data_IF_446808619518
#
_entry.id   IF_446808619518
#
_cell.length_a   1.000
_cell.length_b   1.000
_cell.length_c   1.000
_cell.angle_alpha   90.00
_cell.angle_beta   90.00
_cell.angle_gamma   90.00
#
_symmetry.space_group_name_H-M   'P 1'
#
loop_
_entity.id
_entity.type
_entity.pdbx_description
1 polymer ?
#
# COMPACT_ATOMS: atom_id res chain seq x y z
N UNK A 1 28.13 -9.91 21.51
CA UNK A 1 26.35 -9.89 22.27
C UNK A 1 26.06 -11.24 22.91
N UNK A 2 25.67 -11.04 24.05
CA UNK A 2 25.01 -12.25 24.51
C UNK A 2 23.93 -13.30 24.58
N UNK A 3 23.84 -14.17 24.44
CA UNK A 3 23.06 -15.37 24.63
C UNK A 3 21.33 -14.62 25.23
N UNK A 4 21.50 -13.94 26.42
CA UNK A 4 20.59 -13.38 26.81
C UNK A 4 20.11 -12.13 25.74
N UNK A 5 20.54 -11.24 24.78
CA UNK A 5 20.57 -10.52 24.14
C UNK A 5 19.72 -10.85 22.92
N UNK A 6 20.50 -11.93 22.50
CA UNK A 6 20.13 -12.69 21.43
C UNK A 6 18.79 -13.00 21.46
N UNK A 7 17.83 -13.68 22.73
CA UNK A 7 16.93 -13.85 23.12
C UNK A 7 15.92 -12.80 23.12
N UNK A 8 16.35 -12.00 23.35
CA UNK A 8 15.04 -10.55 24.21
C UNK A 8 15.34 -9.94 22.51
N UNK A 9 15.96 -10.01 22.01
CA UNK A 9 15.92 -9.54 20.33
C UNK A 9 14.56 -10.23 19.40
N UNK A 10 15.06 -11.60 19.40
CA UNK A 10 14.17 -12.32 18.87
C UNK A 10 12.76 -12.38 19.02
N UNK A 11 12.79 -12.48 20.65
CA UNK A 11 11.02 -12.72 21.18
C UNK A 11 10.34 -11.25 20.87
N UNK A 12 11.37 -10.28 20.79
CA UNK A 12 10.62 -8.71 20.37
C UNK A 12 10.32 -9.26 19.16
N UNK A 13 10.76 -9.73 18.38
CA UNK A 13 10.69 -9.81 16.76
C UNK A 13 9.62 -11.05 16.37
N UNK A 14 9.53 -12.10 17.30
CA UNK A 14 8.57 -13.15 16.96
C UNK A 14 6.67 -11.81 17.51
N UNK A 15 7.17 -11.40 18.32
CA UNK A 15 5.81 -10.49 19.10
C UNK A 15 5.36 -9.46 17.87
N UNK A 16 6.06 -8.97 17.39
CA UNK A 16 5.90 -7.75 16.38
C UNK A 16 5.32 -8.72 14.90
N UNK A 17 6.38 -9.70 14.74
CA UNK A 17 5.59 -10.03 13.65
C UNK A 17 3.85 -10.79 13.94
N UNK A 18 3.64 -11.71 15.04
CA UNK A 18 2.80 -12.10 15.36
C UNK A 18 1.37 -10.97 15.83
N UNK A 19 1.97 -10.48 16.34
CA UNK A 19 0.62 -8.89 16.29
C UNK A 19 0.49 -8.30 15.44
N UNK A 20 1.65 -8.34 14.56
CA UNK A 20 1.23 -7.33 12.74
C UNK A 20 0.27 -8.76 11.87
N UNK A 21 0.58 -9.89 12.03
CA UNK A 21 -0.44 -10.96 11.12
C UNK A 21 -1.39 -11.04 12.20
N UNK A 22 -1.57 -10.77 13.10
CA UNK A 22 -3.08 -10.95 13.95
C UNK A 22 -4.42 -9.75 13.13
N UNK A 23 -3.04 -8.29 13.66
CA UNK A 23 -4.10 -7.09 12.81
C UNK A 23 -4.62 -7.11 11.27
N UNK A 24 -3.30 -7.64 10.81
CA UNK A 24 -3.55 -7.60 9.15
C UNK A 24 -5.09 -8.65 9.05
N UNK A 25 -4.74 -9.58 9.87
CA UNK A 25 -6.38 -10.85 9.53
C UNK A 25 -7.82 -10.61 9.94
N UNK A 26 -7.60 -9.83 11.19
CA UNK A 26 -8.66 -8.80 12.00
C UNK A 26 -9.23 -7.87 10.46
N UNK A 27 -8.20 -6.99 10.11
CA UNK A 27 -9.17 -6.09 8.85
C UNK A 27 -9.47 -6.62 7.36
N UNK A 28 -9.00 -7.59 7.18
CA UNK A 28 -9.04 -8.60 6.43
C UNK A 28 -10.44 -9.06 6.41
N UNK A 29 -11.11 -8.83 7.70
CA UNK A 29 -12.24 -9.20 8.32
C UNK A 29 -13.35 -8.00 8.13
N UNK A 30 -12.58 -6.65 8.91
CA UNK A 30 -13.58 -5.89 8.95
C UNK A 30 -13.46 -5.06 7.60
N UNK A 31 -13.02 -5.20 6.50
CA UNK A 31 -13.36 -4.84 4.87
C UNK A 31 -14.08 -5.71 4.13
N UNK A 32 -14.76 -6.80 4.84
CA UNK A 32 -15.38 -7.57 4.23
C UNK A 32 -16.79 -6.95 4.66
N UNK A 33 -16.67 -6.26 5.72
CA UNK A 33 -17.77 -6.08 6.51
C UNK A 33 -18.09 -4.20 6.07
N UNK A 34 -17.41 -3.76 5.32
CA UNK A 34 -17.32 -2.16 5.13
C UNK A 34 -17.54 -1.66 3.67
N UNK A 35 -18.24 -3.04 3.13
CA UNK A 35 -19.32 -3.21 1.53
C UNK A 35 -19.93 -2.28 1.11
N UNK A 36 -20.97 -1.86 2.38
CA UNK A 36 -22.37 -0.71 2.21
C UNK A 36 -22.07 0.39 2.87
N UNK A 37 -21.29 1.12 2.95
CA UNK A 37 -20.76 2.50 3.10
C UNK A 37 -20.63 3.53 1.88
N UNK A 38 -21.49 4.78 1.52
CA UNK A 38 -21.39 5.57 0.81
C UNK A 38 -20.37 6.43 1.03
N UNK A 39 -19.86 6.86 2.46
CA UNK A 39 -18.67 7.30 2.81
C UNK A 39 -17.61 6.94 3.31
N UNK A 40 -16.66 7.26 2.71
CA UNK A 40 -15.15 7.19 2.80
C UNK A 40 -14.42 8.08 3.29
N UNK A 41 -14.00 7.88 5.27
CA UNK A 41 -12.67 8.05 5.44
C UNK A 41 -11.63 7.47 5.63
N UNK A 42 -10.30 7.93 5.81
CA UNK A 42 -9.53 7.45 6.12
C UNK A 42 -9.68 6.92 7.90
N UNK A 43 -9.57 5.57 7.56
CA UNK A 43 -9.64 4.70 9.12
C UNK A 43 -8.27 4.55 9.65
N UNK A 44 -7.79 4.89 10.70
CA UNK A 44 -6.32 4.84 10.93
C UNK A 44 -6.02 3.18 11.38
N UNK A 45 -6.76 2.04 11.92
CA UNK A 45 -6.58 1.00 11.65
C UNK A 45 -6.22 0.51 10.91
N UNK A 46 -7.12 0.56 9.05
CA UNK A 46 -6.74 0.42 7.81
C UNK A 46 -5.01 0.55 8.05
N UNK A 47 -5.06 1.90 7.98
CA UNK A 47 -3.94 2.62 7.80
C UNK A 47 -2.34 1.65 8.53
N UNK A 48 -2.91 1.27 10.06
CA UNK A 48 -1.90 0.37 10.69
C UNK A 48 -1.02 -0.48 10.00
N UNK A 49 -2.40 -1.50 9.11
CA UNK A 49 -2.41 -3.03 8.37
C UNK A 49 -1.73 -2.75 7.26
N UNK A 50 -2.12 -2.13 6.52
CA UNK A 50 -1.22 -1.74 4.70
C UNK A 50 -0.29 -1.37 5.48
N UNK A 51 0.15 -0.45 6.45
CA UNK A 51 1.46 -0.26 7.02
C UNK A 51 2.64 -1.72 7.98
N UNK A 52 1.82 -2.12 8.33
CA UNK A 52 2.56 -3.69 9.25
C UNK A 52 2.98 -4.47 7.76
N UNK A 53 2.28 -4.85 6.44
CA UNK A 53 3.22 -5.72 5.50
C UNK A 53 4.72 -4.94 5.27
N UNK A 54 4.63 -3.75 4.82
CA UNK A 54 5.88 -3.32 4.18
C UNK A 54 6.78 -2.83 5.51
N UNK A 55 6.46 -2.83 6.55
CA UNK A 55 7.43 -2.72 7.60
C UNK A 55 7.70 -3.94 8.28
N UNK A 56 7.08 -5.46 8.17
CA UNK A 56 7.33 -6.62 8.77
C UNK A 56 8.29 -6.91 7.53
N UNK A 57 7.85 -6.61 5.95
CA UNK A 57 9.36 -7.27 5.19
C UNK A 57 10.33 -5.99 5.08
N UNK A 58 10.25 -5.21 5.57
CA UNK A 58 11.92 -4.29 5.79
C UNK A 58 12.42 -5.28 7.03
N UNK A 59 11.72 -5.32 7.93
CA UNK A 59 12.72 -6.08 9.48
C UNK A 59 12.78 -7.06 8.71
N UNK A 60 12.20 -8.32 8.28
CA UNK A 60 12.61 -9.13 7.53
C UNK A 60 14.11 -9.40 6.64
N UNK A 61 13.40 -8.18 6.04
CA UNK A 61 14.83 -7.77 4.81
C UNK A 61 16.13 -7.38 6.04
N UNK A 62 16.46 -6.76 7.02
CA UNK A 62 17.60 -6.21 7.73
C UNK A 62 17.81 -7.58 9.07
N UNK A 63 16.80 -8.26 8.99
CA UNK A 63 17.20 -9.59 9.84
C UNK A 63 18.31 -10.67 8.85
N UNK A 64 17.51 -10.88 7.36
CA UNK A 64 18.08 -11.75 6.66
C UNK A 64 19.14 -11.12 6.56
N UNK A 65 19.64 -9.96 6.36
CA UNK A 65 20.94 -9.13 6.21
C UNK A 65 22.04 -9.41 7.03
N UNK A 66 21.60 -9.41 8.40
CA UNK A 66 22.26 -9.73 9.33
C UNK A 66 23.08 -11.13 9.38
N UNK A 67 21.47 -12.22 9.34
CA UNK A 67 22.09 -13.35 8.99
C UNK A 67 23.15 -13.64 7.66
N UNK A 68 22.86 -13.30 6.49
CA UNK A 68 23.39 -13.15 5.38
C UNK A 68 25.39 -13.01 5.77
N UNK A 69 25.23 -11.82 5.90
CA UNK A 69 26.44 -10.93 7.24
C UNK A 69 27.55 -12.18 7.58
N UNK A 70 26.86 -13.20 8.86
CA UNK A 70 27.37 -13.89 9.55
C UNK A 70 27.64 -15.16 8.72
N UNK A 71 26.93 -15.50 8.11
CA UNK A 71 27.49 -16.98 7.02
C UNK A 71 28.29 -16.24 6.01
N UNK A 72 27.91 -15.63 5.34
CA UNK A 72 29.16 -14.83 4.19
C UNK A 72 30.87 -14.47 4.88
N UNK A 73 30.90 -14.08 6.22
CA UNK A 73 32.25 -14.27 7.60
C UNK A 73 32.90 -15.50 7.31
N UNK A 74 32.22 -16.67 7.10
CA UNK A 74 32.71 -17.70 6.75
C UNK A 74 33.67 -18.11 5.86
N UNK A 75 33.39 -17.32 4.41
CA UNK A 75 34.15 -17.19 3.56
C UNK A 75 35.50 -17.35 4.31
N UNK A 76 36.10 -16.52 4.93
CA UNK A 76 37.13 -16.03 4.99
C UNK A 76 37.84 -16.87 6.41
N UNK A 77 37.26 -18.13 6.43
CA UNK A 77 37.39 -18.96 7.67
C UNK A 77 37.89 -20.24 6.38
N UNK A 78 38.10 -20.27 5.11
CA UNK A 78 37.66 -21.06 3.99
C UNK A 78 36.71 -21.75 4.02
N UNK A 79 35.20 -21.59 4.51
CA UNK A 79 34.39 -22.54 4.53
C UNK A 79 33.32 -22.04 3.99
N UNK A 80 33.28 -22.67 3.03
CA UNK A 80 32.66 -22.42 1.31
C UNK A 80 30.96 -22.17 1.49
N UNK A 81 30.67 -23.18 1.76
CA UNK A 81 29.38 -23.89 1.62
C UNK A 81 28.19 -22.66 2.59
N UNK A 82 28.65 -22.28 3.61
CA UNK A 82 27.58 -21.42 4.39
C UNK A 82 28.15 -20.20 3.77
N UNK A 83 29.29 -20.23 3.31
CA UNK A 83 29.45 -18.27 3.17
C UNK A 83 28.84 -18.36 1.60
N UNK A 84 28.31 -19.06 0.88
CA UNK A 84 27.64 -18.30 -0.53
C UNK A 84 25.99 -18.72 0.52
N UNK A 85 25.56 -19.98 0.83
CA UNK A 85 24.50 -19.22 1.44
C UNK A 85 24.47 -17.80 1.67
N UNK A 86 25.44 -17.03 2.70
CA UNK A 86 25.36 -15.73 3.03
C UNK A 86 25.25 -14.97 2.17
N UNK A 87 25.99 -14.89 1.05
CA UNK A 87 25.60 -14.05 -0.13
C UNK A 87 24.43 -14.08 -0.90
N UNK A 88 23.92 -15.44 -0.51
CA UNK A 88 22.55 -15.33 -1.48
C UNK A 88 21.56 -14.58 -0.78
N UNK A 89 21.42 -15.13 0.87
CA UNK A 89 20.91 -14.02 1.92
C UNK A 89 20.77 -12.34 2.09
N UNK A 90 22.01 -11.87 1.61
CA UNK A 90 22.43 -10.79 1.28
C UNK A 90 21.70 -10.32 0.64
N UNK A 91 21.68 -11.02 -1.26
CA UNK A 91 21.29 -10.45 -2.42
C UNK A 91 19.79 -10.48 -2.00
N UNK A 92 19.25 -11.90 -1.35
CA UNK A 92 17.66 -11.38 -1.29
C UNK A 92 17.62 -10.74 -0.09
N UNK A 93 17.97 -10.29 0.76
CA UNK A 93 17.75 -9.06 1.71
C UNK A 93 17.82 -7.48 0.71
N UNK A 94 18.64 -7.52 -0.51
CA UNK A 94 18.59 -6.15 -0.69
C UNK A 94 17.28 -5.79 -1.44
N UNK A 95 16.56 -7.40 -2.02
CA UNK A 95 15.14 -7.32 -3.02
C UNK A 95 14.33 -7.02 -1.98
N UNK A 96 14.52 -7.72 -0.71
CA UNK A 96 13.11 -6.87 -0.23
C UNK A 96 13.41 -6.15 0.63
N UNK A 97 14.50 -5.92 0.99
CA UNK A 97 14.56 -4.21 1.59
C UNK A 97 13.91 -2.85 0.68
N UNK A 98 14.37 -3.03 -0.61
CA UNK A 98 13.71 -2.64 -1.95
C UNK A 98 12.23 -2.48 -1.75
N UNK A 99 12.08 -3.09 -1.70
CA UNK A 99 10.29 -3.20 -2.12
C UNK A 99 9.40 -2.91 -0.78
N UNK A 100 9.94 -3.07 0.20
CA UNK A 100 9.70 -2.74 1.55
C UNK A 100 9.21 -0.98 1.41
N UNK A 101 10.94 -0.27 1.26
CA UNK A 101 11.02 0.70 1.19
C UNK A 101 9.68 1.61 0.22
N UNK A 102 9.95 1.21 -0.92
CA UNK A 102 8.88 1.60 -1.85
C UNK A 102 7.72 1.56 -1.70
N UNK A 103 7.27 0.83 -1.16
CA UNK A 103 5.62 0.34 -0.36
C UNK A 103 5.47 1.12 0.52
N UNK A 104 6.65 1.32 1.49
CA UNK A 104 6.31 2.69 2.49
C UNK A 104 6.07 3.94 2.05
N UNK A 105 7.35 4.55 0.95
CA UNK A 105 7.04 5.97 0.21
C UNK A 105 5.68 5.96 0.19
N UNK A 106 5.10 5.13 -0.98
CA UNK A 106 4.56 5.04 -1.96
C UNK A 106 2.87 5.22 -0.47
N UNK A 107 2.83 4.52 0.55
CA UNK A 107 1.94 4.60 2.03
C UNK A 107 1.67 6.19 2.46
N UNK A 108 3.11 6.66 2.59
CA UNK A 108 3.31 8.13 3.21
C UNK A 108 3.34 9.24 1.82
N UNK A 109 3.14 8.43 0.97
CA UNK A 109 2.51 9.87 0.35
C UNK A 109 1.18 9.72 -0.35
N UNK A 110 0.62 8.63 -0.12
CA UNK A 110 -0.97 8.51 -0.25
C UNK A 110 -1.50 9.28 0.60
N UNK A 111 -1.00 8.46 2.05
CA UNK A 111 -1.89 9.08 3.18
C UNK A 111 -1.44 10.66 3.42
N UNK A 112 -0.54 11.13 3.06
CA UNK A 112 -0.56 12.60 2.88
C UNK A 112 -1.17 13.15 2.13
N UNK A 113 -1.28 12.81 0.96
CA UNK A 113 -2.70 12.88 0.11
C UNK A 113 -4.14 13.46 0.04
N UNK A 114 -4.29 12.32 1.32
CA UNK A 114 -5.64 11.65 2.26
C UNK A 114 -5.92 12.21 3.49
N UNK A 115 -5.17 12.60 3.85
CA UNK A 115 -5.21 12.83 5.50
C UNK A 115 -6.48 13.93 6.33
N UNK A 116 -6.35 14.73 4.89
CA UNK A 116 -7.62 15.31 4.99
C UNK A 116 -8.78 15.84 4.26
N UNK A 117 -9.12 14.47 3.57
CA UNK A 117 -9.91 14.30 2.82
C UNK A 117 -10.97 13.36 3.17
N UNK A 118 -12.31 14.00 2.92
CA UNK A 118 -13.31 13.05 3.17
C UNK A 118 -14.07 12.81 1.88
N UNK A 119 -14.35 11.46 1.23
CA UNK A 119 -15.04 11.35 -0.32
C UNK A 119 -16.37 10.25 0.33
N UNK A 120 -17.11 11.23 -0.42
CA UNK A 120 -18.58 10.98 0.33
C UNK A 120 -19.41 10.75 -1.84
N UNK A 121 -19.73 9.49 -1.79
CA UNK A 121 -20.70 9.41 -3.13
C UNK A 121 -21.57 9.18 -2.88
N UNK A 122 -22.30 9.65 -3.67
CA UNK A 122 -23.85 9.90 -3.54
C UNK A 122 -24.60 9.22 -4.76
N UNK A 123 -24.79 7.84 -4.68
CA UNK A 123 -24.90 6.97 -5.24
C UNK A 123 -26.67 7.64 -6.24
N UNK A 124 -27.66 8.30 -5.74
CA UNK A 124 -28.74 9.00 -6.03
C UNK A 124 -28.36 9.97 -6.97
N UNK A 125 -27.55 10.96 -7.14
CA UNK A 125 -27.82 11.94 -7.53
C UNK A 125 -25.84 11.66 -8.63
N UNK A 126 -25.24 10.64 -8.40
CA UNK A 126 -23.69 9.99 -9.15
C UNK A 126 -23.46 11.04 -9.15
N UNK A 127 -22.48 11.64 -7.86
CA UNK A 127 -21.85 12.38 -7.40
C UNK A 127 -21.10 12.29 -6.54
N UNK A 128 -19.48 12.53 -6.91
CA UNK A 128 -18.13 12.64 -6.00
C UNK A 128 -18.28 13.54 -4.70
N UNK A 129 -18.26 13.68 -3.84
CA UNK A 129 -18.00 15.03 -2.91
C UNK A 129 -17.01 14.87 -2.54
N UNK A 130 -15.99 15.74 -2.40
CA UNK A 130 -14.94 15.88 -1.84
C UNK A 130 -14.46 16.75 -1.02
N UNK A 131 -14.33 16.37 0.59
CA UNK A 131 -14.62 17.56 1.49
C UNK A 131 -13.00 17.52 2.19
N UNK A 132 -12.36 19.03 2.04
CA UNK A 132 -11.46 19.23 2.32
C UNK A 132 -11.25 19.93 3.86
N UNK A 133 -10.90 18.68 4.75
CA UNK A 133 -11.25 19.43 6.16
C UNK A 133 -10.43 20.66 6.82
N UNK A 134 -9.21 20.98 6.12
CA UNK A 134 -8.28 22.13 6.19
C UNK A 134 -8.47 23.07 5.65
N UNK A 135 -9.63 23.08 4.82
CA UNK A 135 -9.68 24.47 3.99
C UNK A 135 -10.54 24.68 4.05
N UNK A 136 -11.65 24.26 4.51
CA UNK A 136 -13.24 24.39 4.48
C UNK A 136 -13.95 24.13 2.91
N UNK A 137 -13.06 23.55 2.26
CA UNK A 137 -13.50 23.69 1.03
C UNK A 137 -14.31 22.14 0.04
N UNK A 138 -15.28 22.35 -0.05
CA UNK A 138 -16.24 21.44 -0.95
C UNK A 138 -15.99 21.58 -2.22
N UNK A 139 -15.23 20.07 -3.23
CA UNK A 139 -15.39 19.76 -4.86
C UNK A 139 -16.46 19.11 -4.73
N UNK A 140 -17.30 19.07 -5.62
CA UNK A 140 -18.35 18.38 -6.40
C UNK A 140 -17.69 18.03 -7.50
N UNK A 141 -18.02 16.70 -7.90
CA UNK A 141 -17.53 16.09 -9.20
C UNK A 141 -18.86 15.27 -9.66
N UNK A 142 -19.53 16.01 -10.62
CA UNK A 142 -20.70 14.88 -11.04
C UNK A 142 -20.36 14.47 -12.51
N UNK A 143 -20.99 13.42 -12.60
CA UNK A 143 -20.52 12.46 -13.58
C UNK A 143 -20.61 12.95 -15.22
N UNK A 144 -21.72 14.12 -15.16
CA UNK A 144 -21.73 14.68 -16.16
C UNK A 144 -20.15 15.43 -16.73
N UNK A 145 -19.63 15.94 -15.45
CA UNK A 145 -18.39 16.90 -16.06
C UNK A 145 -17.21 16.05 -16.03
N UNK A 146 -17.42 14.87 -15.66
CA UNK A 146 -15.77 14.11 -16.32
C UNK A 146 -15.40 13.42 -17.33
N UNK A 147 -15.02 13.62 -18.24
CA UNK A 147 -14.27 13.84 -19.56
C UNK A 147 -14.05 12.17 -19.81
N UNK A 148 -12.92 11.97 -18.81
CA UNK A 148 -11.98 10.66 -18.77
C UNK A 148 -11.69 10.23 -17.28
N UNK A 149 -11.32 8.65 -17.16
CA UNK A 149 -11.27 8.30 -16.27
C UNK A 149 -10.19 7.41 -16.29
N UNK A 150 -8.82 7.57 -16.07
CA UNK A 150 -7.93 6.87 -16.01
C UNK A 150 -7.52 5.85 -14.45
N UNK A 151 -7.25 4.59 -14.77
CA UNK A 151 -7.31 3.53 -13.68
C UNK A 151 -5.97 3.31 -13.27
N UNK A 152 -5.40 3.58 -12.75
CA UNK A 152 -3.54 3.03 -12.37
C UNK A 152 -3.58 2.06 -11.13
N UNK A 153 -3.26 0.83 -11.61
CA UNK A 153 -3.77 -0.25 -11.21
C UNK A 153 -2.19 -1.03 -11.35
N UNK A 154 -1.88 -2.64 -10.52
CA UNK A 154 -0.86 -2.92 -10.59
C UNK A 154 -1.21 -4.03 -11.47
N UNK A 155 -0.66 -4.43 -12.94
CA UNK A 155 -1.04 -5.23 -13.84
C UNK A 155 -0.06 -6.48 -13.50
N UNK A 156 -0.82 -7.62 -13.39
CA UNK A 156 -0.10 -9.29 -12.83
C UNK A 156 -0.72 -9.65 -11.61
N UNK A 157 -0.66 -11.15 -12.08
CA UNK A 157 -1.70 -12.74 -11.00
C UNK A 157 -0.62 -12.31 -9.77
N UNK A 158 0.83 -11.84 -9.46
CA UNK A 158 1.74 -11.75 -8.80
C UNK A 158 1.35 -11.00 -7.74
N UNK A 159 0.73 -10.55 -6.39
CA UNK A 159 0.54 -9.32 -5.56
C UNK A 159 1.83 -8.97 -5.72
N UNK A 160 2.31 -7.63 -5.50
CA UNK A 160 3.24 -6.90 -5.68
C UNK A 160 3.11 -6.86 -3.99
N UNK A 161 4.02 -6.20 -3.33
CA UNK A 161 3.83 -4.98 -2.19
C UNK A 161 3.26 -3.85 -2.28
N UNK A 162 3.42 -3.24 -3.76
CA UNK A 162 2.60 -2.27 -4.06
C UNK A 162 1.59 -2.49 -4.87
N UNK A 163 1.01 -3.53 -5.23
CA UNK A 163 -0.38 -3.69 -5.78
C UNK A 163 -1.74 -3.42 -4.58
N UNK A 164 -1.32 -2.67 -3.35
CA UNK A 164 -2.35 -2.54 -2.64
C UNK A 164 -2.40 -0.75 -2.59
N UNK A 165 -1.37 -0.16 -3.43
CA UNK A 165 -1.58 1.17 -3.90
C UNK A 165 -1.61 1.61 -5.51
N UNK A 166 -3.07 1.12 -5.63
CA UNK A 166 -3.51 1.72 -7.13
C UNK A 166 -4.28 3.30 -6.18
N UNK A 167 -4.28 3.95 -7.60
CA UNK A 167 -5.29 4.92 -7.69
C UNK A 167 -6.23 5.37 -8.77
N UNK A 168 -7.57 6.29 -9.22
CA UNK A 168 -7.94 6.72 -10.13
C UNK A 168 -7.97 8.17 -9.89
N UNK A 169 -7.58 8.59 -11.36
CA UNK A 169 -7.58 9.94 -12.00
C UNK A 169 -8.95 9.95 -12.41
N UNK A 170 -10.23 11.49 -12.00
CA UNK A 170 -11.00 11.66 -13.00
C UNK A 170 -9.94 13.11 -13.27
N UNK A 171 -10.51 13.13 -14.74
CA UNK A 171 -10.25 14.44 -15.68
C UNK A 171 -11.75 15.06 -16.00
N UNK A 172 -11.63 16.07 -15.99
CA UNK A 172 -12.88 16.73 -15.88
C UNK A 172 -12.82 17.39 -17.04
N UNK A 173 -13.93 17.87 -18.02
CA UNK A 173 -13.85 18.65 -19.23
C UNK A 173 -13.14 19.85 -19.23
N UNK A 174 -13.05 20.62 -18.43
CA UNK A 174 -12.21 21.50 -17.60
C UNK A 174 -11.20 21.10 -17.56
N UNK A 175 -10.37 19.98 -17.62
CA UNK A 175 -8.98 19.56 -17.76
C UNK A 175 -8.60 19.26 -15.61
N UNK A 176 -9.24 19.61 -15.47
CA UNK A 176 -9.19 19.78 -13.99
C UNK A 176 -9.21 17.91 -13.49
N UNK A 177 -7.95 17.79 -12.59
CA UNK A 177 -7.85 15.93 -12.43
C UNK A 177 -7.73 15.95 -10.64
N UNK A 178 -8.56 15.19 -10.54
CA UNK A 178 -8.86 14.78 -8.99
C UNK A 178 -8.51 13.25 -9.13
N UNK A 179 -7.23 13.20 -7.74
CA UNK A 179 -6.90 12.03 -7.70
C UNK A 179 -7.75 11.41 -6.30
N UNK A 180 -8.24 10.01 -6.40
CA UNK A 180 -8.59 9.52 -5.27
C UNK A 180 -7.69 7.64 -5.37
N UNK A 181 -7.37 7.31 -3.73
CA UNK A 181 -6.20 6.39 -3.85
C UNK A 181 -7.02 5.21 -3.30
N UNK A 182 -6.63 3.93 -3.31
CA UNK A 182 -6.91 2.81 -2.61
C UNK A 182 -6.78 2.90 -1.15
N UNK A 183 -6.31 4.22 -0.41
CA UNK A 183 -6.05 4.06 1.30
C UNK A 183 -7.46 4.49 1.71
N UNK A 184 -8.50 4.87 1.02
CA UNK A 184 -9.87 5.16 1.43
C UNK A 184 -10.81 4.33 1.47
N UNK A 185 -10.77 4.14 -0.46
CA UNK A 185 -11.72 3.09 -0.96
C UNK A 185 -11.08 2.12 -1.45
N UNK A 186 -11.77 1.02 -2.12
CA UNK A 186 -11.51 -0.16 -2.70
C UNK A 186 -11.76 0.47 -4.63
N UNK A 187 -10.98 0.80 -5.22
CA UNK A 187 -11.06 1.56 -6.70
C UNK A 187 -12.01 0.30 -7.58
N UNK A 188 -12.47 -0.75 -7.47
CA UNK A 188 -13.41 -1.52 -8.05
C UNK A 188 -15.06 -1.29 -7.29
N UNK A 189 -15.12 -0.58 -6.29
CA UNK A 189 -15.97 0.10 -6.04
C UNK A 189 -16.35 1.58 -6.42
N UNK A 190 -15.36 2.50 -6.51
CA UNK A 190 -15.30 3.49 -7.41
C UNK A 190 -15.62 3.56 -9.03
N UNK A 191 -14.88 2.14 -9.62
CA UNK A 191 -15.56 2.34 -11.04
C UNK A 191 -16.54 1.59 -10.91
N UNK A 192 -17.60 1.29 -10.04
CA UNK A 192 -18.92 0.25 -10.42
C UNK A 192 -19.73 1.47 -10.36
N UNK A 193 -19.67 2.84 -9.01
CA UNK A 193 -20.14 3.43 -8.95
C UNK A 193 -20.56 4.65 -9.94
N UNK A 194 -19.46 4.72 -11.14
CA UNK A 194 -19.69 5.54 -11.87
C UNK A 194 -19.31 4.96 -13.22
N UNK A 195 -19.82 3.67 -13.63
CA UNK A 195 -19.91 3.00 -14.56
C UNK A 195 -20.82 3.65 -15.60
N UNK A 196 -20.65 4.66 -16.55
CA UNK A 196 -21.13 4.78 -17.70
C UNK A 196 -20.68 4.46 -18.67
N UNK A 197 -21.28 4.10 -19.85
CA UNK A 197 -21.27 3.40 -21.35
C UNK A 197 -20.64 4.66 -22.19
N UNK A 198 -20.64 5.92 -21.63
CA UNK A 198 -19.94 6.96 -22.49
C UNK A 198 -19.05 7.56 -21.68
N UNK A 199 -18.31 7.50 -20.94
CA UNK A 199 -16.89 7.46 -20.31
C UNK A 199 -15.56 6.92 -21.05
N UNK A 200 -14.38 7.48 -21.47
CA UNK A 200 -13.21 6.89 -21.79
C UNK A 200 -12.94 6.14 -20.84
N UNK A 201 -12.34 5.09 -20.63
CA UNK A 201 -11.61 4.43 -19.12
C UNK A 201 -9.90 3.94 -19.76
N UNK A 202 -9.11 4.39 -19.42
CA UNK A 202 -8.25 4.13 -19.56
C UNK A 202 -7.02 3.16 -18.37
N UNK A 203 -6.53 2.36 -18.94
CA UNK A 203 -6.04 1.70 -17.55
C UNK A 203 -4.56 1.37 -18.05
N UNK A 204 -4.08 2.05 -16.89
CA UNK A 204 -2.38 2.44 -16.92
C UNK A 204 -1.93 1.49 -16.04
N UNK A 205 -0.82 1.06 -16.26
CA UNK A 205 0.08 0.09 -15.36
C UNK A 205 1.23 1.32 -14.95
N UNK A 206 1.29 0.46 -13.57
CA UNK A 206 2.12 1.57 -12.51
C UNK A 206 3.66 1.34 -12.88
N UNK A 207 4.05 2.50 -14.16
CA UNK A 207 5.55 1.77 -14.42
C UNK A 207 6.28 3.69 -12.97
N UNK A 208 7.18 2.94 -12.16
CA UNK A 208 8.11 3.88 -11.66
C UNK A 208 9.33 4.25 -12.10
N UNK A 209 9.41 4.18 -13.42
CA UNK A 209 10.16 5.07 -14.59
C UNK A 209 9.96 5.95 -15.35
N UNK A 210 9.56 6.69 -14.73
CA UNK A 210 9.57 7.91 -16.25
C UNK A 210 10.73 8.85 -15.45
#
# INVERSE_FOLDING_TARGET
MTEKQLNIIVTIWVALFVTGTAIQLYQIRQDKNLKNKNTYQLNSLKQISKLNFPINLLLMSIGILFLGLIAFSMLFKEIYIPGIIGLFLILCSIIFGYYSIVAILLHVQYYRLEKNREIIFDTDKKEIIIKFSKKNKIEVITESYISKIEIHQCSGNLRKPTGEYEFIRYITKSGQIHTITSLQTHITNLIGMLKSRNKQYIYKQFNWIE
#
